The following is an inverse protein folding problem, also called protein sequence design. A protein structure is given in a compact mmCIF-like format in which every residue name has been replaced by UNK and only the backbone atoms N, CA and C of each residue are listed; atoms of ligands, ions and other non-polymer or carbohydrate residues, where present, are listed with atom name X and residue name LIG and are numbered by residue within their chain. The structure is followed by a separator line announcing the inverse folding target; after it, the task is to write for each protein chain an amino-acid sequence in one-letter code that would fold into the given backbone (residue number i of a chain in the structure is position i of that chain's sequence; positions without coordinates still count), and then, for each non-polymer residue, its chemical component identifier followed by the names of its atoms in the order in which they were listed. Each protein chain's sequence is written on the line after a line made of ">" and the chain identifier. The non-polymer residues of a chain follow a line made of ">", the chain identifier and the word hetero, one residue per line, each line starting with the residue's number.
data_IF_461941241590
#
_entry.id   IF_461941241590
#
_cell.length_a   1.000
_cell.length_b   1.000
_cell.length_c   1.000
_cell.angle_alpha   90.00
_cell.angle_beta   90.00
_cell.angle_gamma   90.00
#
_symmetry.space_group_name_H-M   'P 1'
#
loop_
_entity.id
_entity.type
_entity.pdbx_description
1 polymer ?
#
# COMPACT_ATOMS: atom_id res chain seq x y z
N UNK A 1 -5.28 -5.84 23.63
CA UNK A 1 -5.07 -4.63 23.57
C UNK A 1 -4.27 -3.51 22.41
N UNK A 2 -5.00 -4.59 20.76
CA UNK A 2 -3.80 -4.94 19.71
C UNK A 2 -4.84 -2.92 18.96
N UNK A 3 -3.71 -2.25 18.70
CA UNK A 3 -4.15 -1.39 17.99
C UNK A 3 -4.90 -1.47 16.65
N UNK A 4 -5.74 -0.87 16.02
CA UNK A 4 -6.60 -0.92 14.81
C UNK A 4 -5.67 -0.79 13.84
N UNK A 5 -5.36 -1.48 12.89
CA UNK A 5 -4.49 -1.17 11.75
C UNK A 5 -4.43 0.30 11.13
N UNK A 6 -5.48 1.03 11.20
CA UNK A 6 -5.71 2.44 10.58
C UNK A 6 -4.83 3.51 11.80
N UNK A 7 -4.86 2.83 13.16
CA UNK A 7 -3.50 4.02 13.70
C UNK A 7 -2.02 3.36 14.07
N UNK A 8 -2.35 2.26 13.19
CA UNK A 8 -0.68 2.40 13.01
C UNK A 8 -0.28 3.04 12.12
N UNK A 9 -1.32 3.07 10.92
CA UNK A 9 -0.28 3.90 9.28
C UNK A 9 -0.10 5.58 9.76
N UNK A 10 -1.26 5.68 10.85
CA UNK A 10 -1.27 7.34 11.43
C UNK A 10 -0.02 7.03 12.33
N UNK A 11 0.50 6.59 12.54
CA UNK A 11 1.70 6.69 13.73
C UNK A 11 3.06 6.71 12.90
N UNK A 12 2.53 6.19 11.96
CA UNK A 12 4.37 5.79 11.13
C UNK A 12 4.22 6.80 9.97
N UNK A 13 3.06 7.60 9.46
CA UNK A 13 3.40 8.00 8.91
C UNK A 13 3.62 9.77 9.78
N UNK A 14 3.30 10.13 11.18
CA UNK A 14 4.08 10.80 11.87
C UNK A 14 5.69 10.81 12.18
N UNK A 15 5.84 9.35 12.20
CA UNK A 15 7.62 8.69 12.52
C UNK A 15 8.58 8.91 11.91
N UNK A 16 7.90 8.86 9.94
CA UNK A 16 9.16 9.33 9.14
C UNK A 16 9.46 10.59 9.27
N UNK A 17 8.57 11.44 9.33
CA UNK A 17 8.99 13.18 9.69
C UNK A 17 10.28 13.38 10.27
N UNK A 18 10.57 12.52 11.51
CA UNK A 18 11.23 12.79 12.94
C UNK A 18 12.51 11.59 12.73
N UNK A 19 12.54 11.02 11.34
CA UNK A 19 14.11 10.55 11.26
C UNK A 19 14.89 11.01 9.77
N UNK A 20 14.35 12.26 9.08
CA UNK A 20 15.33 12.58 8.26
C UNK A 20 15.31 13.68 8.39
N UNK A 21 16.06 15.03 9.47
CA UNK A 21 16.39 16.08 9.74
C UNK A 21 17.99 15.56 9.89
N UNK A 22 18.66 15.53 8.65
CA UNK A 22 20.30 15.99 8.17
C UNK A 22 20.47 16.03 7.07
N UNK A 23 19.97 17.55 6.62
CA UNK A 23 20.28 17.62 5.40
C UNK A 23 19.59 19.05 4.62
N UNK A 24 19.16 20.01 4.56
CA UNK A 24 19.44 21.16 4.15
C UNK A 24 18.49 21.26 2.67
N UNK A 25 17.37 20.41 2.74
CA UNK A 25 16.06 20.60 1.99
C UNK A 25 14.70 19.87 2.53
N UNK A 26 14.34 20.96 3.14
CA UNK A 26 13.27 20.61 4.03
C UNK A 26 11.85 21.53 3.37
N UNK A 27 12.11 22.16 3.12
CA UNK A 27 10.99 23.36 2.31
C UNK A 27 10.42 22.55 1.12
N UNK A 28 10.81 22.03 0.09
CA UNK A 28 10.32 21.59 -0.83
C UNK A 28 9.46 20.21 -0.68
N UNK A 29 9.74 19.54 0.15
CA UNK A 29 9.10 18.25 0.50
C UNK A 29 8.14 18.50 1.27
N UNK A 30 8.32 19.31 2.16
CA UNK A 30 6.62 19.30 3.30
C UNK A 30 5.54 19.60 2.49
N UNK A 31 5.78 20.72 1.38
CA UNK A 31 4.40 21.18 0.63
C UNK A 31 3.65 19.95 -0.18
N UNK A 32 4.35 18.96 -0.72
CA UNK A 32 3.91 17.72 -1.61
C UNK A 32 3.63 17.16 -0.71
N UNK A 33 4.02 16.46 0.50
CA UNK A 33 3.47 15.77 1.41
C UNK A 33 2.37 15.75 2.05
N UNK A 34 2.29 17.61 2.26
CA UNK A 34 0.85 17.87 2.58
C UNK A 34 -0.37 17.91 1.65
N UNK A 35 -0.09 17.79 0.63
CA UNK A 35 -1.51 17.74 -0.41
C UNK A 35 -1.78 16.02 -0.56
N UNK A 36 -0.46 15.30 -0.61
CA UNK A 36 -0.32 13.91 -0.44
C UNK A 36 -1.29 13.60 0.69
N UNK A 37 -1.19 13.95 1.62
CA UNK A 37 -2.53 13.89 3.61
C UNK A 37 -4.15 14.32 2.81
N UNK A 38 -3.94 15.32 2.12
CA UNK A 38 -5.45 15.81 1.58
C UNK A 38 -6.18 14.64 0.45
N UNK A 39 -5.07 13.03 -0.30
CA UNK A 39 -5.20 12.32 -0.67
C UNK A 39 -6.41 11.71 0.32
N UNK A 40 -7.33 10.95 -0.15
CA UNK A 40 -8.17 10.17 0.63
C UNK A 40 -7.95 9.17 1.25
N UNK A 41 -7.11 9.01 2.29
CA UNK A 41 -7.01 7.34 2.95
C UNK A 41 -7.72 6.70 2.97
N UNK A 42 -8.86 6.92 3.38
CA UNK A 42 -9.90 6.29 2.95
C UNK A 42 -10.49 5.39 1.97
N UNK A 43 -9.97 5.91 0.54
CA UNK A 43 -10.07 5.21 -0.62
C UNK A 43 -9.04 4.06 -0.65
N UNK A 44 -7.90 4.54 -0.28
CA UNK A 44 -6.93 3.46 -0.31
C UNK A 44 -7.54 1.96 0.16
N UNK A 45 -8.16 1.52 1.01
CA UNK A 45 -8.83 0.37 1.76
C UNK A 45 -9.55 0.03 0.48
N UNK A 46 -10.47 0.82 -0.17
CA UNK A 46 -11.68 0.26 -1.51
C UNK A 46 -10.62 -0.22 -2.32
N UNK A 47 -9.77 0.88 -2.87
CA UNK A 47 -8.80 0.19 -3.94
C UNK A 47 -7.70 -0.92 -3.84
N UNK A 48 -7.41 -0.61 -2.33
CA UNK A 48 -6.54 -2.05 -2.30
C UNK A 48 -7.27 -3.42 -2.22
N UNK A 49 -8.51 -3.09 -1.92
CA UNK A 49 -9.84 -4.66 -1.83
C UNK A 49 -10.39 -4.71 -3.29
N UNK A 50 -10.86 -3.61 -4.21
CA UNK A 50 -10.61 -3.91 -5.50
C UNK A 50 -9.35 -4.34 -6.21
N UNK A 51 -8.23 -3.95 -5.95
CA UNK A 51 -7.21 -4.49 -6.44
C UNK A 51 -7.01 -6.09 -6.10
N UNK A 52 -7.25 -6.24 -4.85
CA UNK A 52 -7.10 -7.55 -4.49
C UNK A 52 -8.16 -8.49 -5.23
N UNK A 53 -9.59 -8.54 -5.76
CA UNK A 53 -10.56 -8.87 -5.99
C UNK A 53 -10.02 -9.02 -7.56
N UNK A 54 -9.99 -7.84 -8.07
CA UNK A 54 -9.48 -8.41 -9.69
C UNK A 54 -8.43 -9.58 -9.85
N UNK A 55 -6.98 -9.47 -9.03
CA UNK A 55 -6.24 -10.42 -8.90
C UNK A 55 -6.78 -11.55 -8.59
N UNK A 56 -7.77 -11.55 -7.74
CA UNK A 56 -8.18 -13.05 -7.10
C UNK A 56 -7.06 -13.27 -5.81
N UNK A 57 -6.66 -12.25 -5.37
CA UNK A 57 -5.90 -12.80 -4.01
C UNK A 57 -6.50 -12.99 -2.98
N UNK A 58 -5.90 -14.31 -2.36
CA UNK A 58 -6.57 -14.77 -1.05
C UNK A 58 -6.73 -13.48 0.02
N UNK A 59 -7.02 -13.46 1.22
CA UNK A 59 -7.32 -12.72 2.45
C UNK A 59 -5.38 -12.39 2.67
N UNK A 60 -4.71 -13.45 3.20
CA UNK A 60 -3.69 -13.63 3.24
C UNK A 60 -2.33 -12.85 2.54
N UNK A 61 -2.68 -13.15 0.84
CA UNK A 61 -1.70 -12.25 0.16
C UNK A 61 -2.19 -10.77 -0.29
N UNK A 62 -3.58 -10.29 0.12
CA UNK A 62 -3.79 -8.99 -0.01
C UNK A 62 -3.24 -7.95 1.13
N UNK A 63 -3.46 -9.08 2.85
CA UNK A 63 -2.91 -8.41 3.97
C UNK A 63 -0.91 -8.22 3.52
N UNK A 64 -0.21 -9.38 3.33
CA UNK A 64 1.31 -9.22 2.51
C UNK A 64 1.07 -8.04 2.07
N UNK A 65 0.49 -7.92 0.76
CA UNK A 65 0.74 -6.97 -0.22
C UNK A 65 0.56 -5.48 0.71
N UNK A 66 -0.94 -5.23 1.25
CA UNK A 66 -0.93 -4.01 1.63
C UNK A 66 0.00 -3.92 3.13
N UNK A 67 0.64 -4.66 3.59
CA UNK A 67 1.94 -4.24 4.59
C UNK A 67 3.01 -3.81 3.82
N UNK A 68 3.68 -4.44 2.55
CA UNK A 68 4.71 -4.17 1.72
C UNK A 68 4.45 -2.92 1.04
N UNK A 69 3.29 -2.50 0.56
CA UNK A 69 2.94 -1.59 -0.01
C UNK A 69 2.87 -0.06 0.39
N UNK A 70 1.57 -0.67 1.46
CA UNK A 70 1.32 0.81 2.37
C UNK A 70 2.68 1.47 3.28
N UNK A 71 3.02 0.56 4.27
CA UNK A 71 3.51 0.76 5.23
C UNK A 71 5.19 0.45 5.12
N UNK A 72 5.32 -0.35 3.56
CA UNK A 72 6.95 -0.37 3.28
C UNK A 72 7.69 -1.43 4.40
N UNK A 73 7.00 -2.48 4.99
CA UNK A 73 8.06 -3.48 5.92
C UNK A 73 8.84 -3.98 5.25
N UNK A 74 9.68 -4.49 5.55
CA UNK A 74 10.63 -6.11 4.95
C UNK A 74 9.80 -7.08 5.24
N UNK A 75 10.17 -8.09 4.71
CA UNK A 75 9.98 -9.72 4.71
C UNK A 75 10.00 -10.36 6.12
N UNK A 76 11.04 -9.93 6.76
CA UNK A 76 10.95 -10.18 8.43
C UNK A 76 9.93 -9.57 9.39
N UNK A 77 10.05 -8.27 8.92
CA UNK A 77 8.79 -6.85 9.73
C UNK A 77 7.51 -7.76 9.46
N UNK A 78 7.08 -8.64 8.17
CA UNK A 78 5.72 -8.95 7.92
C UNK A 78 6.09 -10.10 8.47
N UNK A 79 6.94 -11.10 8.53
CA UNK A 79 6.93 -12.40 9.11
C UNK A 79 6.65 -12.46 10.50
N UNK A 80 7.08 -11.16 11.53
CA UNK A 80 6.98 -11.15 12.77
C UNK A 80 5.57 -10.46 13.32
N UNK A 81 4.77 -10.00 12.25
CA UNK A 81 3.34 -9.52 12.25
C UNK A 81 2.70 -10.86 12.20
N UNK A 82 2.63 -11.01 10.83
CA UNK A 82 1.88 -12.02 10.28
C UNK A 82 2.06 -13.63 11.35
N UNK A 83 2.93 -13.76 12.52
CA UNK A 83 3.26 -14.85 13.30
C UNK A 83 3.61 -16.08 11.71
N UNK A 84 4.49 -15.75 11.02
CA UNK A 84 5.06 -16.74 10.05
C UNK A 84 6.72 -16.83 9.75
N UNK A 85 6.70 -17.50 9.35
CA UNK A 85 8.24 -17.74 8.88
C UNK A 85 8.43 -16.24 7.39
N UNK A 86 9.47 -15.85 7.25
CA UNK A 86 10.15 -15.56 6.29
C UNK A 86 10.04 -15.65 5.09
N UNK A 87 10.42 -17.07 5.07
CA UNK A 87 10.09 -18.37 4.19
C UNK A 87 8.61 -17.95 3.37
N UNK A 88 7.86 -18.49 4.33
CA UNK A 88 5.97 -17.57 4.38
C UNK A 88 5.95 -16.62 3.61
N UNK A 89 6.69 -15.52 4.26
CA UNK A 89 5.99 -14.10 3.47
C UNK A 89 6.69 -14.25 1.89
N UNK A 90 7.95 -14.76 1.84
CA UNK A 90 8.68 -15.17 0.56
C UNK A 90 7.61 -15.87 -0.66
N UNK A 91 6.67 -16.61 0.15
CA UNK A 91 6.27 -17.87 -0.97
C UNK A 91 4.50 -17.14 -1.46
N UNK A 92 4.38 -16.22 -0.37
CA UNK A 92 3.09 -15.91 -0.40
C UNK A 92 3.12 -14.56 -1.79
N UNK A 93 4.22 -13.77 -1.27
CA UNK A 93 4.92 -12.86 -2.15
C UNK A 93 5.15 -13.53 -3.80
N UNK A 94 5.55 -14.45 -3.94
CA UNK A 94 5.90 -15.45 -5.25
C UNK A 94 4.16 -15.24 -6.00
N UNK A 95 3.30 -15.68 -4.90
CA UNK A 95 2.22 -16.75 -5.72
C UNK A 95 1.19 -15.13 -6.08
N UNK A 96 1.36 -13.99 -4.86
CA UNK A 96 0.82 -12.60 -5.52
C UNK A 96 1.48 -12.33 -6.91
N UNK A 97 2.87 -12.18 -7.02
CA UNK A 97 3.25 -11.79 -8.47
C UNK A 97 2.89 -12.73 -8.74
N UNK A 98 2.60 -14.39 -9.04
CA UNK A 98 2.41 -15.01 -10.19
C UNK A 98 0.66 -14.95 -10.64
N UNK A 99 0.05 -14.26 -10.03
CA UNK A 99 -1.69 -13.99 -9.79
C UNK A 99 -1.68 -12.43 -10.72
N UNK A 100 -0.91 -11.74 -10.61
CA UNK A 100 -0.67 -10.38 -11.02
C UNK A 100 0.54 -10.71 -12.29
N UNK A 101 0.77 -12.06 -12.72
CA UNK A 101 1.65 -12.16 -13.95
C UNK A 101 2.44 -11.01 -14.29
N UNK A 102 3.53 -10.50 -12.82
CA UNK A 102 4.61 -10.01 -12.65
C UNK A 102 6.15 -11.23 -12.49
N UNK A 103 6.97 -10.77 -12.68
CA UNK A 103 8.16 -11.30 -12.52
C UNK A 103 9.34 -10.70 -11.43
N UNK A 104 8.71 -9.42 -10.83
CA UNK A 104 9.07 -8.71 -10.17
C UNK A 104 8.68 -7.55 -8.81
N UNK A 105 8.53 -7.95 -7.82
CA UNK A 105 8.24 -6.59 -6.55
C UNK A 105 8.03 -5.81 -6.84
N UNK A 106 9.06 -4.76 -7.16
CA UNK A 106 9.06 -3.78 -7.75
C UNK A 106 8.21 -2.92 -9.28
N UNK A 107 8.06 -4.17 -9.86
CA UNK A 107 6.36 -3.64 -10.31
C UNK A 107 5.32 -3.66 -10.00
N UNK A 108 5.41 -4.01 -8.97
CA UNK A 108 3.89 -4.52 -7.74
C UNK A 108 2.89 -2.87 -7.80
N UNK A 109 4.09 -1.60 -7.10
CA UNK A 109 3.62 -0.05 -7.21
C UNK A 109 3.37 0.37 -8.37
N UNK A 110 4.02 0.55 -9.28
CA UNK A 110 3.39 1.23 -10.26
C UNK A 110 1.88 0.34 -11.25
N UNK A 111 2.08 -0.54 -10.88
CA UNK A 111 0.83 -1.42 -11.13
C UNK A 111 -0.36 -1.03 -10.43
N UNK A 112 -0.33 -1.26 -9.20
CA UNK A 112 -1.05 -0.53 -8.17
C UNK A 112 -1.80 0.78 -8.60
N UNK A 113 -0.67 1.41 -8.72
CA UNK A 113 -0.59 3.22 -9.03
C UNK A 113 -1.98 3.20 -10.49
N UNK A 114 -1.27 2.80 -11.17
CA UNK A 114 -1.95 2.60 -12.41
C UNK A 114 -3.51 2.19 -11.94
N UNK A 115 -3.63 1.04 -11.35
CA UNK A 115 -5.13 0.80 -11.19
C UNK A 115 -5.88 1.16 -10.39
N UNK A 116 -5.36 2.11 -9.27
CA UNK A 116 -5.91 3.63 -8.50
C UNK A 116 -6.55 4.74 -9.84
N UNK A 117 -5.43 5.27 -10.39
CA UNK A 117 -5.52 6.09 -11.22
C UNK A 117 -7.00 5.55 -12.20
N UNK A 118 -7.01 4.62 -13.25
CA UNK A 118 -7.90 4.20 -13.92
C UNK A 118 -8.95 3.66 -12.91
N UNK A 119 -9.06 3.42 -11.56
CA UNK A 119 -10.72 2.81 -10.75
C UNK A 119 -11.10 4.86 -10.86
N UNK A 120 -10.22 5.75 -10.66
CA UNK A 120 -10.40 7.11 -10.45
C UNK A 120 -11.92 7.47 -11.96
N UNK A 121 -11.06 7.51 -13.08
CA UNK A 121 -11.79 7.64 -13.96
C UNK A 121 -13.16 7.40 -14.38
N UNK A 122 -13.10 6.13 -14.25
CA UNK A 122 -14.82 4.69 -14.19
C UNK A 122 -15.63 5.40 -13.53
N UNK A 123 -15.07 6.16 -12.18
CA UNK A 123 -16.19 6.18 -11.36
C UNK A 123 -16.39 7.64 -11.58
N UNK A 124 -15.88 8.72 -12.21
CA UNK A 124 -15.85 9.90 -12.90
C UNK A 124 -16.95 9.57 -14.34
N UNK A 125 -16.71 8.98 -15.13
CA UNK A 125 -17.99 8.34 -16.18
C UNK A 125 -19.52 7.84 -15.74
N UNK A 126 -19.05 7.75 -14.39
CA UNK A 126 -20.92 6.85 -13.66
C UNK A 126 -21.58 7.95 -13.45
N UNK A 127 -20.82 9.39 -13.07
CA UNK A 127 -21.54 10.96 -12.86
C UNK A 127 -22.19 11.43 -13.78
N UNK A 128 -21.47 11.23 -14.74
CA UNK A 128 -22.14 12.43 -16.27
C UNK A 128 -22.97 11.77 -17.10
N UNK A 129 -24.02 10.59 -16.34
CA UNK A 129 -25.06 10.23 -17.22
C UNK A 129 -26.27 9.93 -16.58
N UNK A 130 -26.24 11.30 -16.11
CA UNK A 130 -27.95 11.77 -15.27
C UNK A 130 -28.45 13.20 -16.04
#
# INVERSE_FOLDING_TARGET
>A
MVLNIMERIKLHSSSISYRMKNGDNQDIIDHDYKSLNDLPIQKIGATMQDFSNYYQLTQRESEILMLIVVYGFANREIAERCVISEKTVKNHLANVMNKIGIKSIRKLIPLLFSHVLYAHEKNEMKIGTK
#
